data_IF_323414955007
#
_entry.id   IF_323414955007
#
_cell.length_a   1.000
_cell.length_b   1.000
_cell.length_c   1.000
_cell.angle_alpha   90.00
_cell.angle_beta   90.00
_cell.angle_gamma   90.00
#
_symmetry.space_group_name_H-M   'P 1'
#
loop_
_entity.id
_entity.type
_entity.pdbx_description
1 polymer ?
#
# COMPACT_ATOMS: atom_id res chain seq x y z
N UNK A 1 38.71 55.67 30.14
CA UNK A 1 37.97 55.07 29.10
C UNK A 1 37.99 53.77 29.98
N UNK A 2 36.23 53.94 30.00
CA UNK A 2 35.73 52.21 30.72
C UNK A 2 35.46 50.72 29.33
N UNK A 3 36.71 49.90 29.72
CA UNK A 3 36.21 48.49 29.01
C UNK A 3 35.42 48.39 29.47
N UNK A 4 34.32 48.23 28.14
CA UNK A 4 32.63 47.51 28.26
C UNK A 4 33.24 46.22 28.40
N UNK A 5 33.11 45.23 29.45
CA UNK A 5 32.59 43.90 29.50
C UNK A 5 31.99 43.02 28.59
N UNK A 6 32.47 42.81 27.08
CA UNK A 6 31.89 42.36 26.35
C UNK A 6 31.54 40.80 26.30
N UNK A 7 32.50 40.13 27.29
CA UNK A 7 32.07 38.86 27.32
C UNK A 7 30.97 38.09 27.73
N UNK A 8 29.91 39.25 28.46
CA UNK A 8 28.52 38.34 28.33
C UNK A 8 27.80 38.52 27.02
N UNK A 9 28.33 39.79 26.14
CA UNK A 9 27.16 39.28 25.15
C UNK A 9 27.73 38.12 24.14
N UNK A 10 28.67 38.17 24.62
CA UNK A 10 29.41 36.56 24.05
C UNK A 10 29.20 35.28 24.24
N UNK A 11 28.77 35.22 25.61
CA UNK A 11 27.91 33.87 26.19
C UNK A 11 26.75 33.89 25.92
N UNK A 12 25.84 34.81 25.67
CA UNK A 12 24.28 35.06 25.37
C UNK A 12 24.08 34.74 24.09
N UNK A 13 25.18 35.01 22.78
CA UNK A 13 25.35 34.88 21.89
C UNK A 13 25.36 33.24 21.47
N UNK A 14 26.49 32.60 21.98
CA UNK A 14 27.07 31.34 21.85
C UNK A 14 25.67 30.41 22.46
N UNK A 15 24.69 31.02 23.54
CA UNK A 15 23.40 30.13 24.25
C UNK A 15 22.60 30.40 23.11
N UNK A 16 22.40 31.30 22.44
CA UNK A 16 21.58 30.93 21.61
C UNK A 16 21.48 30.68 20.19
N UNK A 17 23.14 30.18 19.65
CA UNK A 17 23.70 29.27 18.38
C UNK A 17 23.19 27.83 18.98
N UNK A 18 23.34 27.92 20.26
CA UNK A 18 23.21 26.44 20.81
C UNK A 18 22.07 26.03 20.89
N UNK A 19 20.90 26.46 21.06
CA UNK A 19 19.49 26.55 21.00
C UNK A 19 19.01 26.26 19.53
N UNK A 20 19.35 27.25 18.88
CA UNK A 20 19.16 27.41 17.30
C UNK A 20 19.38 26.28 16.68
N UNK A 21 20.73 25.61 16.51
CA UNK A 21 21.01 24.33 16.30
C UNK A 21 20.33 22.37 17.11
N UNK A 22 19.95 23.11 18.28
CA UNK A 22 18.93 21.92 18.87
C UNK A 22 17.89 21.66 18.57
N UNK A 23 17.05 23.02 17.96
CA UNK A 23 15.97 23.20 17.58
C UNK A 23 15.79 22.73 16.57
N UNK A 24 16.62 23.07 15.34
CA UNK A 24 16.50 22.57 14.22
C UNK A 24 17.06 21.31 13.90
N UNK A 25 17.45 20.57 14.61
CA UNK A 25 17.53 19.01 14.80
C UNK A 25 16.77 18.56 15.44
N UNK A 26 15.81 18.61 16.42
CA UNK A 26 14.89 18.09 16.71
C UNK A 26 13.51 18.56 15.63
N UNK A 27 13.35 19.69 15.56
CA UNK A 27 12.41 19.37 14.09
C UNK A 27 12.96 18.63 13.18
N UNK A 28 14.04 18.56 12.83
CA UNK A 28 14.20 17.78 11.44
C UNK A 28 13.80 16.03 12.06
N UNK A 29 14.45 15.89 13.07
CA UNK A 29 13.96 14.30 13.66
C UNK A 29 12.41 14.21 13.45
N UNK A 30 11.74 15.09 14.15
CA UNK A 30 10.02 15.16 13.87
C UNK A 30 9.70 14.90 12.83
N UNK A 31 10.31 15.62 11.99
CA UNK A 31 9.63 15.41 10.31
C UNK A 31 10.14 13.88 9.91
N UNK A 32 10.98 13.53 10.08
CA UNK A 32 11.23 12.28 9.73
C UNK A 32 10.39 11.07 10.05
N UNK A 33 10.26 10.93 11.20
CA UNK A 33 9.25 10.16 11.95
C UNK A 33 7.89 10.26 11.63
N UNK A 34 7.35 11.56 11.03
CA UNK A 34 6.41 11.62 10.61
C UNK A 34 6.34 10.85 8.90
N UNK A 35 7.41 11.51 8.76
CA UNK A 35 7.84 10.69 6.92
C UNK A 35 7.23 9.35 7.14
N UNK A 36 8.36 8.79 8.28
CA UNK A 36 7.98 7.66 8.60
C UNK A 36 6.75 6.58 8.69
N UNK A 37 5.98 7.17 9.04
CA UNK A 37 4.71 7.08 9.64
C UNK A 37 3.88 6.80 8.42
N UNK A 38 4.23 7.90 7.72
CA UNK A 38 3.04 8.29 6.75
C UNK A 38 3.44 6.66 5.39
N UNK A 39 4.65 6.92 5.29
CA UNK A 39 6.12 5.67 4.62
C UNK A 39 4.74 3.96 5.48
N UNK A 40 4.87 3.83 6.44
CA UNK A 40 4.53 3.04 6.86
C UNK A 40 3.09 2.38 6.57
N UNK A 41 2.07 3.81 7.03
CA UNK A 41 0.53 3.49 6.82
C UNK A 41 0.30 3.54 5.22
N UNK A 42 1.19 4.12 4.22
CA UNK A 42 1.09 4.20 2.77
C UNK A 42 1.31 2.20 2.67
N UNK A 43 2.41 1.70 2.93
CA UNK A 43 2.71 0.59 2.57
C UNK A 43 1.54 -0.88 3.22
N UNK A 44 0.58 -0.78 4.26
CA UNK A 44 -0.07 -1.25 4.67
C UNK A 44 -1.53 -1.28 4.02
N UNK A 45 -1.66 0.47 3.63
CA UNK A 45 -2.59 0.25 3.04
C UNK A 45 -2.32 -0.23 1.52
N UNK A 46 -1.41 -0.38 0.96
CA UNK A 46 -0.92 -1.50 -0.46
C UNK A 46 -1.42 -2.71 0.11
N UNK A 47 -0.47 -3.21 0.87
CA UNK A 47 -0.32 -4.68 1.47
C UNK A 47 -2.05 -5.15 1.48
N UNK A 48 -3.15 -4.36 2.28
CA UNK A 48 -4.25 -4.53 2.71
C UNK A 48 -5.06 -4.71 1.46
N UNK A 49 -4.61 -3.81 0.27
CA UNK A 49 -5.50 -3.83 -0.41
C UNK A 49 -5.11 -5.01 -1.09
N UNK A 50 -3.60 -5.27 -1.91
CA UNK A 50 -2.96 -6.78 -2.34
C UNK A 50 -4.23 -8.08 -1.44
N UNK A 51 -3.79 -8.19 -0.38
CA UNK A 51 -4.72 -9.27 0.24
C UNK A 51 -5.92 -9.49 -0.24
N UNK A 52 -6.67 -8.40 -0.42
CA UNK A 52 -8.47 -8.47 -1.00
C UNK A 52 -8.46 -8.84 -2.08
N UNK A 53 -6.95 -8.35 -3.59
CA UNK A 53 -7.03 -8.84 -4.43
C UNK A 53 -6.86 -10.15 -4.31
N UNK A 54 -5.97 -11.15 -3.62
CA UNK A 54 -5.61 -12.25 -3.49
C UNK A 54 -6.68 -13.06 -2.46
N UNK A 55 -7.37 -12.56 -1.79
CA UNK A 55 -8.77 -13.17 -1.10
C UNK A 55 -9.41 -13.23 -2.32
N UNK A 56 -9.90 -12.28 -2.95
CA UNK A 56 -11.04 -12.00 -4.12
C UNK A 56 -10.61 -13.27 -4.96
N UNK A 57 -9.22 -13.38 -5.45
CA UNK A 57 -9.09 -14.12 -6.78
C UNK A 57 -9.48 -15.50 -6.44
N UNK A 58 -8.66 -16.17 -5.22
CA UNK A 58 -9.08 -17.23 -4.62
C UNK A 58 -10.65 -18.00 -4.51
N UNK A 59 -11.43 -16.66 -4.47
CA UNK A 59 -12.64 -16.73 -4.07
C UNK A 59 -13.58 -17.28 -5.53
N UNK A 60 -12.98 -16.67 -6.74
CA UNK A 60 -13.14 -16.30 -7.98
C UNK A 60 -12.80 -17.87 -8.68
N UNK A 61 -11.59 -17.82 -8.40
CA UNK A 61 -11.33 -19.82 -8.67
C UNK A 61 -11.94 -20.54 -7.82
N UNK A 62 -12.71 -20.37 -6.86
CA UNK A 62 -13.70 -21.31 -6.30
C UNK A 62 -14.89 -21.39 -6.87
N UNK A 63 -15.61 -20.31 -7.59
CA UNK A 63 -16.60 -20.16 -7.98
C UNK A 63 -16.36 -20.95 -9.38
N UNK A 64 -15.34 -20.54 -10.11
CA UNK A 64 -14.78 -21.17 -11.49
C UNK A 64 -14.94 -22.58 -11.14
N UNK A 65 -14.36 -22.97 -9.80
CA UNK A 65 -14.07 -24.75 -10.21
C UNK A 65 -16.00 -25.00 -9.96
N UNK A 66 -16.73 -24.53 -8.93
CA UNK A 66 -17.95 -25.50 -8.33
C UNK A 66 -19.49 -24.43 -9.61
N UNK A 67 -18.86 -23.42 -9.55
CA UNK A 67 -20.35 -23.38 -10.74
C UNK A 67 -19.96 -22.86 -12.44
N UNK A 68 -18.58 -22.83 -12.66
CA UNK A 68 -18.18 -22.43 -13.60
C UNK A 68 -19.21 -21.17 -14.08
N UNK A 69 -18.44 -20.18 -13.16
CA UNK A 69 -19.29 -18.70 -12.89
C UNK A 69 -17.75 -17.83 -12.81
N UNK A 70 -17.90 -16.50 -12.94
CA UNK A 70 -17.07 -15.67 -12.47
C UNK A 70 -17.82 -14.25 -12.28
N UNK A 71 -18.46 -13.62 -10.83
CA UNK A 71 -19.32 -12.79 -11.01
C UNK A 71 -18.37 -11.38 -11.05
N UNK A 72 -18.61 -10.73 -11.39
CA UNK A 72 -18.26 -9.69 -11.59
C UNK A 72 -17.41 -8.41 -10.38
N UNK A 73 -17.89 -8.77 -9.50
CA UNK A 73 -18.03 -8.11 -7.75
C UNK A 73 -17.74 -9.91 -7.05
N UNK A 74 -16.93 -9.41 -5.49
CA UNK A 74 -17.42 -9.78 -4.87
C UNK A 74 -17.30 -9.39 -3.52
N UNK A 75 -18.10 -9.45 -2.38
CA UNK A 75 -17.51 -8.83 -0.95
C UNK A 75 -17.19 -10.02 -0.06
N UNK A 76 -15.75 -9.54 0.56
CA UNK A 76 -15.16 -10.27 1.65
C UNK A 76 -15.32 -9.06 2.76
N UNK A 77 -15.25 -9.98 4.05
CA UNK A 77 -15.21 -9.02 5.42
C UNK A 77 -14.24 -7.79 5.41
N UNK A 78 -13.19 -8.38 4.96
CA UNK A 78 -12.24 -7.28 4.83
C UNK A 78 -12.65 -6.20 3.73
N UNK A 79 -13.15 -6.51 2.72
CA UNK A 79 -13.34 -5.68 1.35
C UNK A 79 -13.79 -5.80 0.32
N UNK A 80 -14.30 -5.19 -0.55
CA UNK A 80 -14.57 -5.64 -2.17
C UNK A 80 -14.36 -5.67 -3.31
N UNK A 81 -13.94 -6.51 -3.92
CA UNK A 81 -13.39 -6.20 -4.72
C UNK A 81 -14.09 -6.84 -6.26
N UNK A 82 -13.67 -6.21 -7.50
CA UNK A 82 -14.24 -6.41 -9.07
C UNK A 82 -13.14 -6.79 -9.36
N UNK A 83 -14.21 -7.96 -10.70
CA UNK A 83 -13.59 -9.19 -11.58
C UNK A 83 -14.00 -8.89 -12.63
N UNK A 84 -12.90 -8.89 -13.35
CA UNK A 84 -13.34 -8.38 -15.18
C UNK A 84 -12.76 -9.50 -16.01
N UNK A 85 -13.76 -10.23 -16.90
CA UNK A 85 -13.26 -11.13 -17.86
C UNK A 85 -12.66 -10.56 -18.57
N UNK A 86 -11.04 -10.44 -19.16
CA UNK A 86 -10.29 -10.20 -20.23
C UNK A 86 -10.41 -10.86 -21.51
N UNK A 87 -10.57 -12.51 -21.13
CA UNK A 87 -10.87 -13.19 -22.26
C UNK A 87 -11.06 -14.88 -21.88
N UNK A 88 -12.23 -15.30 -22.76
CA UNK A 88 -12.69 -16.72 -22.13
C UNK A 88 -12.33 -17.50 -23.47
N UNK A 89 -11.71 -18.29 -23.23
CA UNK A 89 -11.25 -19.47 -24.96
C UNK A 89 -11.28 -20.52 -24.27
N UNK A 90 -12.88 -21.31 -24.59
CA UNK A 90 -13.17 -22.81 -24.23
C UNK A 90 -13.18 -23.01 -22.67
N UNK A 91 -11.72 -23.48 -22.47
CA UNK A 91 -11.46 -23.90 -20.60
C UNK A 91 -10.60 -22.92 -20.43
N UNK A 92 -10.11 -22.29 -21.14
CA UNK A 92 -9.15 -21.08 -20.51
C UNK A 92 -10.01 -19.87 -20.10
N UNK A 93 -9.74 -19.53 -19.07
CA UNK A 93 -10.00 -17.74 -18.49
C UNK A 93 -9.36 -16.87 -18.04
N UNK A 94 -8.81 -15.79 -18.99
CA UNK A 94 -7.96 -14.45 -18.29
C UNK A 94 -9.05 -13.59 -17.38
N UNK A 95 -8.68 -13.01 -16.65
CA UNK A 95 -9.20 -12.04 -15.87
C UNK A 95 -8.60 -11.64 -15.05
N UNK A 96 -8.86 -9.96 -14.37
CA UNK A 96 -8.14 -8.78 -13.96
C UNK A 96 -9.40 -8.82 -12.71
N UNK A 97 -8.42 -9.16 -11.26
CA UNK A 97 -9.61 -8.66 -10.17
C UNK A 97 -8.65 -7.32 -9.76
N UNK A 98 -9.22 -6.28 -9.40
CA UNK A 98 -8.82 -5.07 -8.51
C UNK A 98 -9.97 -4.95 -7.38
N UNK A 99 -9.39 -3.90 -6.39
CA UNK A 99 -9.84 -3.64 -4.82
C UNK A 99 -8.91 -2.28 -5.14
N UNK A 100 -9.72 -1.10 -4.53
CA UNK A 100 -9.28 0.41 -4.10
C UNK A 100 -9.76 0.50 -2.41
N UNK A 101 -8.53 0.73 -2.07
CA UNK A 101 -8.46 0.66 -0.46
C UNK A 101 -8.26 2.37 0.03
N UNK A 102 -8.56 2.71 0.80
CA UNK A 102 -8.37 4.50 1.14
C UNK A 102 -7.76 5.16 -0.09
N UNK A 103 -7.76 4.88 -1.50
CA UNK A 103 -6.77 5.68 -2.50
C UNK A 103 -5.84 4.71 -2.97
N UNK A 104 -5.55 3.56 -2.08
CA UNK A 104 -4.58 3.06 -3.00
C UNK A 104 -5.17 1.55 -3.83
N UNK A 105 -5.14 1.82 -5.25
CA UNK A 105 -5.91 0.63 -5.73
C UNK A 105 -4.46 -0.36 -6.11
N UNK A 106 -4.95 -1.35 -6.10
CA UNK A 106 -4.47 -2.80 -6.71
C UNK A 106 -5.11 -3.83 -7.70
N UNK A 107 -4.19 -4.56 -8.19
CA UNK A 107 -4.80 -5.30 -9.18
C UNK A 107 -3.94 -6.89 -9.45
N UNK A 108 -4.29 -7.66 -10.12
CA UNK A 108 -4.09 -9.08 -10.53
C UNK A 108 -4.52 -9.42 -11.61
N UNK A 109 -3.56 -10.14 -12.46
CA UNK A 109 -4.04 -10.60 -13.97
C UNK A 109 -4.04 -12.42 -13.81
N UNK A 110 -4.67 -12.97 -13.60
CA UNK A 110 -4.71 -14.32 -13.55
C UNK A 110 -5.34 -15.39 -14.65
N UNK A 111 -4.75 -16.09 -15.25
CA UNK A 111 -5.03 -16.95 -16.39
C UNK A 111 -5.34 -18.70 -15.43
N UNK A 112 -6.57 -18.81 -15.72
CA UNK A 112 -6.50 -20.50 -15.13
C UNK A 112 -7.32 -21.16 -15.73
N UNK A 113 -7.13 -22.18 -16.39
CA UNK A 113 -7.58 -23.57 -17.23
C UNK A 113 -8.90 -24.42 -16.41
N UNK A 114 -10.01 -24.60 -16.71
CA UNK A 114 -11.08 -25.44 -15.99
C UNK A 114 -10.88 -26.74 -16.33
N UNK A 115 -10.16 -27.66 -15.66
CA UNK A 115 -10.77 -29.18 -16.25
C UNK A 115 -12.01 -29.79 -15.36
N UNK A 116 -12.03 -30.96 -14.50
CA UNK A 116 -12.03 -31.02 -13.53
C UNK A 116 -11.72 -30.81 -12.74
N UNK A 117 -10.92 -29.96 -12.20
CA UNK A 117 -10.11 -28.61 -11.49
C UNK A 117 -9.69 -27.81 -12.07
N UNK A 118 -9.69 -26.59 -11.63
CA UNK A 118 -9.19 -25.54 -11.79
C UNK A 118 -7.68 -25.91 -12.09
N UNK A 119 -6.99 -25.08 -12.73
CA UNK A 119 -5.35 -24.90 -12.40
C UNK A 119 -4.94 -23.65 -12.73
N UNK A 120 -4.68 -23.20 -12.26
CA UNK A 120 -3.98 -21.52 -12.16
C UNK A 120 -2.56 -21.70 -13.51
N UNK A 121 -2.75 -20.93 -14.62
CA UNK A 121 -1.51 -21.31 -15.61
C UNK A 121 -0.56 -20.35 -15.56
N UNK A 122 -0.78 -18.79 -14.89
CA UNK A 122 -0.21 -17.33 -15.09
C UNK A 122 -1.17 -16.84 -13.92
N UNK A 123 -0.25 -15.63 -12.86
CA UNK A 123 -0.39 -14.69 -12.39
C UNK A 123 0.41 -13.55 -12.54
N UNK A 124 -0.51 -12.53 -12.37
CA UNK A 124 0.61 -10.92 -12.21
C UNK A 124 -0.29 -10.11 -11.79
N UNK A 125 0.79 -9.44 -10.55
CA UNK A 125 0.43 -8.60 -9.83
C UNK A 125 1.29 -6.80 -10.44
N UNK A 126 -0.40 -6.49 -10.59
CA UNK A 126 0.39 -4.74 -11.09
C UNK A 126 0.06 -3.95 -9.56
#
# INVERSE_FOLDING_TARGET
MKIKNENGYIAITIILVIISVVFVIGTSVSLLSINDIQMSLSNKNGLDALNIVEGCAENLLLNLNEENNMPSSISLPEGTCSATINSQTGNDWEFTVQTTVNGYSKSAEYAATRGTSVFVTRWIEN
#
